data_IF_625897305593
#
_entry.id   IF_625897305593
#
_cell.length_a   1.000
_cell.length_b   1.000
_cell.length_c   1.000
_cell.angle_alpha   90.00
_cell.angle_beta   90.00
_cell.angle_gamma   90.00
#
_symmetry.space_group_name_H-M   'P 1'
#
loop_
_entity.id
_entity.type
_entity.pdbx_description
1 polymer ?
#
# COMPACT_ATOMS: atom_id res chain seq x y z
N UNK A 1 8.26 7.95 -23.62
CA UNK A 1 7.68 9.02 -22.39
C UNK A 1 8.95 9.14 -21.23
N UNK A 2 9.00 9.37 -20.41
CA UNK A 2 9.52 9.17 -19.28
C UNK A 2 9.18 10.05 -18.05
N UNK A 3 9.16 9.16 -16.91
CA UNK A 3 8.97 9.57 -15.67
C UNK A 3 9.26 8.76 -14.58
N UNK A 4 9.03 8.93 -13.10
CA UNK A 4 9.28 8.53 -12.85
C UNK A 4 8.66 8.12 -11.01
N UNK A 5 8.62 7.14 -10.71
CA UNK A 5 7.79 7.06 -9.48
C UNK A 5 8.45 7.30 -8.24
N UNK A 6 8.36 8.87 -7.38
CA UNK A 6 9.37 9.18 -6.48
C UNK A 6 9.11 8.70 -5.01
N UNK A 7 7.54 8.22 -4.88
CA UNK A 7 7.09 7.82 -3.40
C UNK A 7 6.50 7.35 -3.30
N UNK A 8 5.79 5.86 -2.49
CA UNK A 8 4.75 5.45 -2.44
C UNK A 8 4.91 5.29 -0.72
N UNK A 9 3.36 5.59 -0.51
CA UNK A 9 3.46 5.27 1.32
C UNK A 9 2.00 4.87 1.60
N UNK A 10 2.03 4.28 2.65
CA UNK A 10 0.67 3.48 2.74
C UNK A 10 0.32 4.48 4.17
N UNK A 11 -1.22 4.63 4.11
CA UNK A 11 -1.96 4.67 5.30
C UNK A 11 -2.53 4.03 6.24
N UNK A 12 -2.66 3.76 7.29
CA UNK A 12 -2.95 2.99 8.17
C UNK A 12 -3.30 3.72 9.48
N UNK A 13 -4.54 3.66 10.64
CA UNK A 13 -4.78 3.80 11.42
C UNK A 13 -4.44 5.25 12.01
N UNK A 14 -4.48 6.28 10.62
CA UNK A 14 -4.53 7.72 10.72
C UNK A 14 -3.19 8.12 10.57
N UNK A 15 -2.13 7.01 10.21
CA UNK A 15 -0.73 7.58 9.96
C UNK A 15 0.07 6.55 8.96
N UNK A 16 0.50 7.70 8.23
CA UNK A 16 1.04 7.40 6.87
C UNK A 16 2.77 7.57 6.99
N UNK A 17 2.89 6.17 6.13
CA UNK A 17 4.28 5.38 6.44
C UNK A 17 4.87 5.38 4.93
N UNK A 18 6.17 5.27 4.72
CA UNK A 18 6.97 4.60 3.38
C UNK A 18 7.29 3.44 3.31
N UNK A 19 7.48 2.66 2.32
CA UNK A 19 7.05 1.26 2.10
C UNK A 19 8.60 0.53 2.47
N UNK A 20 8.63 -0.56 3.09
CA UNK A 20 7.54 -1.28 3.33
C UNK A 20 7.30 -1.33 4.94
N UNK A 21 5.88 -0.99 5.09
CA UNK A 21 5.25 -0.98 6.84
C UNK A 21 5.52 -1.91 7.54
N UNK A 22 6.04 -2.26 8.68
CA UNK A 22 5.53 -3.36 9.35
C UNK A 22 4.84 -3.98 10.90
N UNK A 23 4.42 -4.75 11.28
CA UNK A 23 3.77 -5.11 12.28
C UNK A 23 2.04 -4.65 12.32
N UNK A 24 2.09 -4.20 11.34
CA UNK A 24 0.39 -3.23 11.20
C UNK A 24 -0.31 -4.55 12.36
N UNK A 25 -1.70 -4.09 12.74
CA UNK A 25 -2.22 -4.66 13.62
C UNK A 25 -3.54 -5.90 12.70
N UNK A 26 -3.76 -6.75 12.44
CA UNK A 26 -4.43 -7.32 11.63
C UNK A 26 -6.00 -6.67 11.98
N UNK A 27 -6.86 -6.47 10.63
CA UNK A 27 -7.95 -5.93 10.70
C UNK A 27 -8.23 -4.89 10.47
N UNK A 28 -7.09 -4.17 10.46
CA UNK A 28 -6.99 -2.21 10.06
C UNK A 28 -6.96 -2.15 8.67
N UNK A 29 -7.93 -1.31 8.57
CA UNK A 29 -8.37 -0.61 6.96
C UNK A 29 -6.89 0.37 6.49
N UNK A 30 -6.62 -0.20 5.71
CA UNK A 30 -5.15 0.99 4.95
C UNK A 30 -5.54 1.43 3.25
N UNK A 31 -4.89 2.41 2.90
CA UNK A 31 -4.62 3.02 1.80
C UNK A 31 -3.38 3.19 1.26
N UNK A 32 -3.29 3.32 0.34
CA UNK A 32 -2.24 3.38 -1.28
C UNK A 32 -2.03 4.83 -1.08
N UNK A 33 -0.62 5.35 -0.91
CA UNK A 33 -0.61 6.92 -1.52
C UNK A 33 0.40 6.75 -2.71
N UNK A 34 0.96 6.89 -3.85
CA UNK A 34 1.88 6.93 -4.84
C UNK A 34 2.10 8.47 -5.70
N UNK A 35 3.37 9.22 -5.79
CA UNK A 35 3.87 9.93 -6.44
C UNK A 35 4.10 9.58 -7.54
N UNK A 36 3.61 9.93 -8.82
CA UNK A 36 4.24 9.61 -10.02
C UNK A 36 5.01 11.73 -10.28
N UNK A 37 6.11 11.32 -11.38
CA UNK A 37 7.06 12.35 -11.17
C UNK A 37 6.89 12.61 -12.85
N UNK A 38 6.62 13.62 -13.76
CA UNK A 38 6.77 14.22 -14.95
C UNK A 38 8.75 14.14 -15.38
N UNK A 39 9.29 13.67 -15.98
CA UNK A 39 10.40 13.69 -16.04
C UNK A 39 10.96 14.20 -17.88
N UNK A 40 9.59 14.86 -18.32
CA UNK A 40 9.48 14.54 -19.95
C UNK A 40 9.44 16.56 -20.24
N UNK A 41 10.35 17.36 -21.08
CA UNK A 41 10.67 18.74 -21.54
C UNK A 41 9.05 19.02 -21.36
N UNK A 42 8.07 18.26 -22.05
CA UNK A 42 7.04 18.68 -22.77
C UNK A 42 5.99 18.36 -21.21
N UNK A 43 4.87 19.06 -21.60
CA UNK A 43 3.38 18.96 -20.08
C UNK A 43 3.65 17.38 -20.52
N UNK A 44 3.10 16.18 -19.46
CA UNK A 44 2.38 15.12 -19.47
C UNK A 44 1.24 14.77 -18.56
N UNK A 45 0.03 14.21 -18.90
CA UNK A 45 -0.82 13.87 -17.81
C UNK A 45 -0.02 12.48 -17.27
N UNK A 46 -0.33 12.56 -16.26
CA UNK A 46 0.22 10.94 -15.83
C UNK A 46 -1.16 10.28 -15.40
N UNK A 47 -1.05 8.73 -15.75
CA UNK A 47 -1.54 7.54 -15.14
C UNK A 47 -1.30 6.59 -14.57
N UNK A 48 -1.96 6.15 -13.64
CA UNK A 48 -1.10 4.89 -12.73
C UNK A 48 -2.11 3.48 -12.71
N UNK A 49 -1.64 2.62 -12.39
CA UNK A 49 -2.01 1.63 -11.94
C UNK A 49 -1.67 0.69 -11.05
N UNK A 50 -2.48 -0.30 -9.73
CA UNK A 50 -1.78 -0.50 -8.80
C UNK A 50 -2.52 -1.81 -8.62
N UNK A 51 -1.76 -3.05 -8.43
CA UNK A 51 -2.26 -4.28 -8.02
C UNK A 51 -1.74 -4.54 -6.06
N UNK A 52 -2.92 -4.65 -5.49
CA UNK A 52 -2.19 -4.97 -3.97
C UNK A 52 -2.55 -6.65 -3.56
N UNK A 53 -2.09 -7.21 -3.19
CA UNK A 53 -2.50 -9.04 -3.03
C UNK A 53 -1.79 -8.98 -1.82
N UNK A 54 -2.87 -10.18 -1.05
CA UNK A 54 -2.99 -10.56 0.05
C UNK A 54 -1.97 -11.49 0.60
N UNK A 55 -1.37 -12.45 1.26
CA UNK A 55 0.05 -12.95 2.00
C UNK A 55 -0.54 -14.49 1.10
N UNK A 56 -2.27 -14.54 0.39
CA UNK A 56 -1.95 -16.06 -0.22
C UNK A 56 -2.37 -15.63 -1.74
N UNK A 57 -1.75 -14.71 -2.31
CA UNK A 57 -1.73 -14.21 -3.42
C UNK A 57 -3.09 -13.69 -3.91
N UNK A 58 -3.71 -13.44 -3.26
CA UNK A 58 -5.68 -12.65 -3.56
C UNK A 58 -5.52 -11.28 -3.81
N UNK A 59 -5.76 -11.07 -4.77
CA UNK A 59 -5.84 -9.29 -5.39
C UNK A 59 -7.33 -9.47 -4.22
N UNK A 60 -6.43 -8.05 -3.84
CA UNK A 60 -7.34 -7.49 -2.52
C UNK A 60 -7.97 -5.84 -2.68
N UNK A 61 -7.05 -5.34 -3.92
CA UNK A 61 -7.10 -3.77 -4.60
C UNK A 61 -6.94 -3.82 -5.77
N UNK A 62 -7.60 -3.36 -6.82
CA UNK A 62 -6.90 -2.86 -8.21
C UNK A 62 -7.98 -1.68 -8.23
N UNK A 63 -6.33 -0.59 -8.44
CA UNK A 63 -6.29 1.05 -8.80
C UNK A 63 -5.83 1.16 -9.81
N UNK A 64 -6.79 2.14 -10.69
CA UNK A 64 -6.04 2.47 -11.58
C UNK A 64 -6.82 4.31 -11.73
N UNK A 65 -6.02 5.38 -11.97
CA UNK A 65 -6.47 7.07 -12.41
C UNK A 65 -5.85 6.89 -13.06
N UNK A 66 -6.25 8.25 -13.57
CA UNK A 66 -5.77 9.59 -14.74
C UNK A 66 -5.51 11.04 -13.93
N UNK A 67 -4.37 11.27 -13.90
CA UNK A 67 -4.48 12.69 -13.36
C UNK A 67 -5.21 13.75 -14.59
N UNK A 68 -5.88 14.71 -13.60
CA UNK A 68 -7.13 15.66 -14.05
C UNK A 68 -6.31 16.86 -15.40
N UNK A 69 -4.57 17.20 -14.66
CA UNK A 69 -4.07 18.09 -15.20
C UNK A 69 -2.76 17.69 -16.15
N UNK A 70 -2.41 18.11 -16.64
CA UNK A 70 -1.08 18.39 -17.39
C UNK A 70 0.61 18.73 -16.40
N UNK A 71 1.09 18.02 -16.09
CA UNK A 71 2.53 18.35 -14.90
C UNK A 71 3.28 19.04 -16.26
N UNK A 72 4.00 19.70 -15.67
CA UNK A 72 5.06 20.16 -16.15
C UNK A 72 6.34 19.32 -15.98
N UNK A 73 7.52 19.53 -16.36
CA UNK A 73 9.15 18.72 -16.02
C UNK A 73 9.02 18.93 -14.36
N UNK A 74 9.69 17.92 -14.37
CA UNK A 74 9.87 17.86 -12.39
C UNK A 74 8.81 18.01 -11.59
N UNK A 75 7.75 17.95 -12.15
CA UNK A 75 6.53 18.01 -10.96
C UNK A 75 6.36 17.13 -11.17
N UNK A 76 5.22 16.79 -9.96
CA UNK A 76 4.67 15.41 -9.17
C UNK A 76 3.32 15.68 -9.46
N UNK A 77 2.49 14.35 -9.03
CA UNK A 77 1.37 14.50 -9.14
C UNK A 77 0.77 13.09 -8.00
N UNK A 78 -0.02 13.41 -6.59
CA UNK A 78 -0.04 12.42 -6.16
C UNK A 78 -1.59 11.54 -6.37
N UNK A 79 -1.14 10.26 -6.60
CA UNK A 79 -2.66 9.54 -6.92
C UNK A 79 -2.78 8.67 -5.20
N UNK A 80 -4.23 8.63 -4.55
CA UNK A 80 -4.79 8.06 -3.72
C UNK A 80 -5.77 7.10 -3.85
N UNK A 81 -5.80 5.55 -3.47
CA UNK A 81 -5.74 4.86 -3.52
C UNK A 81 -7.57 4.76 -2.81
N UNK A 82 -8.48 3.60 -3.21
CA UNK A 82 -9.36 3.44 -2.61
C UNK A 82 -9.00 2.42 -0.84
N UNK A 83 -9.62 2.47 -0.17
CA UNK A 83 -9.69 1.17 0.99
C UNK A 83 -9.34 0.07 1.07
N UNK A 84 -8.96 -0.62 1.69
CA UNK A 84 -9.22 -2.02 1.56
C UNK A 84 -8.88 -2.55 3.17
N UNK A 85 -8.96 -4.06 3.34
CA UNK A 85 -8.75 -4.65 4.94
C UNK A 85 -7.48 -5.15 4.80
N UNK A 86 -6.69 -5.16 5.93
CA UNK A 86 -5.69 -5.98 6.10
C UNK A 86 -6.13 -7.34 6.97
N UNK A 87 -7.15 -7.99 6.41
CA UNK A 87 -7.71 -8.98 7.13
C UNK A 87 -6.89 -10.18 7.69
N UNK A 88 -6.12 -10.43 7.00
CA UNK A 88 -5.20 -11.55 6.99
C UNK A 88 -3.90 -11.64 7.84
N UNK A 89 -2.96 -12.17 8.46
CA UNK A 89 -1.74 -11.72 8.92
C UNK A 89 -0.75 -12.43 7.80
N UNK A 90 0.68 -11.48 7.68
CA UNK A 90 1.83 -11.78 6.69
C UNK A 90 1.90 -10.83 5.78
N UNK A 91 2.46 -11.18 4.92
CA UNK A 91 2.91 -10.00 3.65
C UNK A 91 2.31 -10.03 2.75
N UNK A 92 1.83 -8.46 2.37
CA UNK A 92 1.20 -8.05 1.35
C UNK A 92 1.69 -7.35 0.66
N UNK A 93 1.58 -7.59 -0.93
CA UNK A 93 2.52 -7.14 -1.91
C UNK A 93 1.95 -6.40 -2.82
N UNK A 94 3.02 -4.82 -3.80
CA UNK A 94 2.00 -4.18 -4.16
C UNK A 94 2.94 -4.21 -5.72
N UNK A 95 2.44 -4.22 -6.60
CA UNK A 95 2.71 -3.69 -8.18
C UNK A 95 2.06 -2.48 -8.77
N UNK A 96 2.62 -1.64 -9.17
CA UNK A 96 2.68 -0.29 -9.68
C UNK A 96 3.02 -0.35 -11.06
N UNK A 97 2.52 0.65 -11.47
CA UNK A 97 2.47 0.90 -13.20
C UNK A 97 2.29 2.64 -13.16
N UNK A 98 3.56 2.89 -13.66
CA UNK A 98 3.04 5.03 -13.63
C UNK A 98 3.56 4.80 -15.23
N UNK A 99 2.12 5.11 -16.05
CA UNK A 99 1.93 5.72 -17.53
C UNK A 99 1.62 7.09 -17.82
N UNK A 100 2.19 7.47 -18.97
CA UNK A 100 1.83 8.00 -19.76
C UNK A 100 1.65 8.13 -20.96
N UNK A 101 0.75 9.25 -22.18
CA UNK A 101 -0.01 8.91 -22.82
C UNK A 101 -1.43 8.47 -22.55
N UNK A 102 -2.21 9.13 -22.26
CA UNK A 102 -3.61 8.49 -22.23
C UNK A 102 -5.15 7.61 -23.30
N UNK A 103 -4.18 8.37 -24.38
CA UNK A 103 -5.03 7.49 -25.42
C UNK A 103 -4.17 6.30 -26.23
N UNK A 104 -2.89 6.29 -26.09
CA UNK A 104 -2.44 5.06 -25.80
C UNK A 104 -0.88 4.94 -24.91
N UNK A 105 -1.62 4.06 -23.90
CA UNK A 105 -1.08 4.16 -22.53
C UNK A 105 0.45 3.68 -22.39
N UNK A 106 1.81 4.18 -22.14
CA UNK A 106 3.34 4.22 -22.20
C UNK A 106 3.75 3.73 -20.38
N UNK A 107 4.13 2.54 -20.34
CA UNK A 107 4.65 2.65 -19.02
C UNK A 107 5.90 2.62 -18.88
N UNK A 108 5.99 3.97 -17.99
CA UNK A 108 7.51 4.87 -18.21
C UNK A 108 8.14 4.71 -16.81
N UNK A 109 7.56 4.25 -15.38
CA UNK A 109 8.13 3.26 -14.72
C UNK A 109 7.62 2.45 -13.74
N UNK A 110 7.89 1.32 -12.87
CA UNK A 110 6.77 0.64 -12.15
C UNK A 110 7.63 -0.09 -10.89
N UNK A 111 7.22 -0.25 -10.08
CA UNK A 111 7.53 -0.72 -8.41
C UNK A 111 6.65 -2.09 -8.18
N UNK A 112 7.77 -3.08 -7.66
CA UNK A 112 7.30 -4.42 -7.37
C UNK A 112 7.27 -4.38 -5.84
N UNK A 113 7.19 -4.99 -4.69
CA UNK A 113 7.83 -5.02 -3.37
C UNK A 113 6.92 -5.32 -2.55
N UNK A 114 7.19 -5.57 -1.28
CA UNK A 114 6.31 -5.68 0.05
C UNK A 114 5.99 -4.41 -0.06
N UNK A 115 4.25 -4.42 0.34
CA UNK A 115 3.68 -3.48 0.60
C UNK A 115 3.57 -3.19 2.34
N UNK A 116 3.11 -3.94 3.25
CA UNK A 116 3.35 -4.15 4.54
C UNK A 116 3.41 -5.80 4.74
N UNK A 117 3.96 -5.90 6.70
CA UNK A 117 3.42 -6.85 7.25
C UNK A 117 2.34 -6.88 8.21
N UNK A 118 1.78 -7.43 8.27
CA UNK A 118 0.44 -7.21 8.98
C UNK A 118 0.41 -8.71 10.52
N UNK A 119 0.61 -7.96 11.62
CA UNK A 119 1.24 -9.00 12.36
C UNK A 119 -0.25 -9.84 13.11
N UNK A 120 -0.38 -10.92 13.50
CA UNK A 120 -1.68 -11.38 13.93
C UNK A 120 -2.09 -11.11 15.00
N UNK A 121 -3.34 -11.66 14.89
CA UNK A 121 -4.27 -10.60 16.48
C UNK A 121 -3.86 -12.13 17.40
N UNK A 122 -3.48 -11.52 18.65
CA UNK A 122 -3.38 -12.42 19.74
C UNK A 122 -4.44 -12.46 20.29
N UNK A 123 -4.80 -14.04 20.42
CA UNK A 123 -6.39 -14.35 21.05
C UNK A 123 -6.14 -14.10 22.70
N UNK A 124 -6.94 -13.51 23.12
CA UNK A 124 -6.97 -13.40 24.39
C UNK A 124 -7.00 -14.46 25.33
N UNK A 125 -6.85 -14.54 25.92
CA UNK A 125 -6.36 -16.06 26.87
C UNK A 125 -7.67 -16.67 27.16
N UNK A 126 -7.81 -17.39 26.93
CA UNK A 126 -9.02 -18.38 27.47
C UNK A 126 -9.65 -18.45 28.97
N UNK A 127 -8.28 -18.11 30.07
CA UNK A 127 -8.22 -18.29 31.10
C UNK A 127 -8.11 -16.43 31.63
N UNK A 128 -9.07 -16.41 32.17
CA UNK A 128 -8.61 -15.12 33.10
C UNK A 128 -8.55 -15.21 35.02
N UNK A 129 -7.77 -14.73 35.60
CA UNK A 129 -7.86 -15.02 36.77
C UNK A 129 -7.02 -16.23 37.50
N UNK A 130 -5.80 -16.77 36.67
CA UNK A 130 -5.74 -18.02 37.13
C UNK A 130 -4.80 -17.37 38.51
N UNK A 131 -5.11 -17.84 39.46
CA UNK A 131 -4.68 -17.27 41.17
C UNK A 131 -4.01 -19.13 41.52
N UNK A 132 -2.99 -19.20 41.97
CA UNK A 132 -2.91 -20.03 43.03
C UNK A 132 -2.81 -19.45 44.37
N UNK A 133 -4.33 -19.96 45.30
CA UNK A 133 -4.83 -19.95 45.98
C UNK A 133 -4.00 -20.54 47.03
N UNK A 134 -3.86 -21.61 47.03
CA UNK A 134 -2.97 -22.71 48.10
C UNK A 134 -1.87 -23.61 47.44
N UNK A 135 -0.79 -23.57 47.97
CA UNK A 135 0.41 -24.98 47.58
C UNK A 135 -0.20 -25.98 48.30
N UNK A 136 -0.54 -27.29 48.31
CA UNK A 136 -0.40 -28.26 48.84
C UNK A 136 1.17 -28.94 48.78
N UNK A 137 1.80 -29.40 50.26
CA UNK A 137 2.47 -30.54 49.73
C UNK A 137 2.36 -31.31 50.08
N UNK A 138 2.72 -33.13 49.27
CA UNK A 138 2.61 -34.50 49.48
C UNK A 138 3.68 -34.55 50.57
#
# INVERSE_FOLDING_TARGET
YAGTIIGIELEHNGTQEGLPVYNIPQGQTARVHVWGRNDMASTQRLGIHWLVYDPDGILVQDYEDWSLLYYRQGTDHQFIGGHFNLAKPGTYTINIALSMNPSDPEIVDSYYGNLCTVAAAVPEPAFRGFGVTEYATV
#
